data_IF_183785035230
#
_entry.id   IF_183785035230
#
_cell.length_a   1.000
_cell.length_b   1.000
_cell.length_c   1.000
_cell.angle_alpha   90.00
_cell.angle_beta   90.00
_cell.angle_gamma   90.00
#
_symmetry.space_group_name_H-M   'P 1'
#
loop_
_entity.id
_entity.type
_entity.pdbx_description
1 polymer ?
#
# COMPACT_ATOMS: atom_id res chain seq x y z
N UNK A 1 -4.42 20.97 12.38
CA UNK A 1 -5.50 20.94 12.87
C UNK A 1 -6.15 19.66 12.49
N UNK A 2 -5.89 18.35 12.06
CA UNK A 2 -6.54 17.27 12.38
C UNK A 2 -5.85 16.14 13.23
N UNK A 3 -4.44 16.61 13.14
CA UNK A 3 -3.44 16.40 14.27
C UNK A 3 -4.08 16.91 16.17
N UNK A 4 -5.09 17.35 15.82
CA UNK A 4 -5.86 17.64 17.24
C UNK A 4 -6.51 15.93 17.75
N UNK A 5 -5.50 14.90 17.49
CA UNK A 5 -5.75 13.65 17.96
C UNK A 5 -5.25 12.84 18.82
N UNK A 6 -4.40 14.36 19.52
CA UNK A 6 -3.45 13.93 20.91
C UNK A 6 -4.21 13.44 21.68
N UNK A 7 -5.47 14.39 22.07
CA UNK A 7 -5.43 13.73 23.32
C UNK A 7 -6.50 11.84 23.25
N UNK A 8 -7.01 11.88 22.01
CA UNK A 8 -7.36 10.21 21.70
C UNK A 8 -6.12 9.10 21.85
N UNK A 9 -5.09 9.70 21.42
CA UNK A 9 -3.43 9.05 21.08
C UNK A 9 -3.32 8.66 22.80
N UNK A 10 -3.44 9.66 23.49
CA UNK A 10 -3.33 9.98 25.32
C UNK A 10 -3.98 8.45 25.90
N UNK A 11 -5.51 8.67 25.40
CA UNK A 11 -5.77 7.91 26.07
C UNK A 11 -5.96 6.11 25.51
N UNK A 12 -5.67 6.09 24.43
CA UNK A 12 -5.56 5.26 23.79
C UNK A 12 -3.93 4.52 24.53
N UNK A 13 -2.94 5.26 24.53
CA UNK A 13 -1.95 4.64 25.40
C UNK A 13 -2.37 4.23 26.69
N UNK A 14 -3.14 5.12 27.40
CA UNK A 14 -3.34 5.16 28.68
C UNK A 14 -3.91 3.88 29.08
N UNK A 15 -4.97 3.32 27.91
CA UNK A 15 -5.40 1.65 28.24
C UNK A 15 -4.41 0.98 27.64
N UNK A 16 -3.90 0.64 26.66
CA UNK A 16 -3.34 -0.30 25.41
C UNK A 16 -1.68 0.08 25.66
N UNK A 17 -1.33 1.21 26.58
CA UNK A 17 0.71 1.00 26.25
C UNK A 17 1.23 -0.02 26.76
N UNK A 18 2.50 -0.37 27.20
CA UNK A 18 3.19 -0.67 27.98
C UNK A 18 3.47 0.02 29.48
N UNK A 19 3.11 -1.05 30.92
CA UNK A 19 3.52 -0.02 31.35
C UNK A 19 3.89 1.32 32.19
N UNK A 20 5.00 1.29 31.46
CA UNK A 20 5.73 2.74 31.58
C UNK A 20 4.65 3.89 31.11
N UNK A 21 4.83 3.84 29.59
CA UNK A 21 3.75 4.98 29.11
C UNK A 21 2.68 4.93 29.56
N UNK A 22 1.84 3.53 29.60
CA UNK A 22 0.72 3.43 30.37
C UNK A 22 0.44 4.55 30.98
N UNK A 23 1.31 3.60 32.29
CA UNK A 23 0.97 4.88 33.82
C UNK A 23 1.44 6.84 33.43
N UNK A 24 2.65 6.97 32.36
CA UNK A 24 2.77 8.38 32.15
C UNK A 24 1.80 9.10 31.59
N UNK A 25 1.16 7.99 30.54
CA UNK A 25 -0.30 9.22 29.88
C UNK A 25 -1.66 8.74 30.70
N UNK A 26 -1.10 7.53 31.65
CA UNK A 26 -2.80 8.30 32.98
C UNK A 26 -2.35 9.20 33.75
N UNK A 27 -1.16 9.74 34.18
CA UNK A 27 -0.94 11.31 35.18
C UNK A 27 -0.40 12.29 34.22
N UNK A 28 -1.11 12.23 32.83
CA UNK A 28 0.16 13.53 32.08
C UNK A 28 -1.94 14.44 32.14
N UNK A 29 -1.57 15.69 32.99
CA UNK A 29 -2.55 16.28 33.25
C UNK A 29 -2.92 17.15 31.73
N UNK A 30 -4.39 17.71 31.88
CA UNK A 30 -4.70 18.48 30.73
C UNK A 30 -3.92 19.40 30.28
N UNK A 31 -3.48 20.42 30.92
CA UNK A 31 -1.83 21.04 30.55
C UNK A 31 -1.54 20.61 29.64
N UNK A 32 -0.81 19.46 29.78
CA UNK A 32 0.48 18.85 29.14
C UNK A 32 -0.05 18.49 27.95
N UNK A 33 -1.45 18.04 27.63
CA UNK A 33 -2.16 17.46 26.27
C UNK A 33 -2.43 18.44 26.04
N UNK A 34 -2.79 19.58 26.47
CA UNK A 34 -3.19 21.25 25.37
C UNK A 34 -1.42 21.63 25.01
N UNK A 35 -0.38 21.85 25.87
CA UNK A 35 0.96 21.95 24.84
C UNK A 35 1.28 21.14 23.89
N UNK A 36 0.85 19.56 24.13
CA UNK A 36 1.34 18.86 22.67
C UNK A 36 0.74 18.85 22.25
N UNK A 37 -1.15 19.51 22.33
CA UNK A 37 -1.73 19.76 20.65
C UNK A 37 -1.00 21.38 20.20
N UNK A 38 -0.36 22.37 20.78
CA UNK A 38 -0.07 23.56 20.23
C UNK A 38 1.74 23.03 19.77
N UNK A 39 2.26 22.22 20.24
CA UNK A 39 3.41 21.98 19.56
C UNK A 39 3.02 20.94 18.16
N UNK A 40 1.99 20.79 17.91
CA UNK A 40 1.16 19.95 17.00
C UNK A 40 1.20 20.74 15.67
N UNK A 41 0.73 22.08 16.07
CA UNK A 41 0.42 23.33 15.65
C UNK A 41 1.93 23.97 14.15
N UNK A 42 3.06 23.63 14.96
CA UNK A 42 4.35 23.88 14.80
C UNK A 42 5.12 23.01 14.10
N UNK A 43 4.34 22.01 14.30
CA UNK A 43 5.19 20.40 13.53
C UNK A 43 5.46 20.93 12.11
N UNK A 44 4.75 21.61 11.52
CA UNK A 44 5.32 21.67 9.87
C UNK A 44 5.16 23.15 9.59
N UNK A 45 4.93 23.80 10.27
CA UNK A 45 5.28 25.83 10.35
C UNK A 45 6.07 25.99 9.60
N UNK A 46 7.58 25.60 9.83
CA UNK A 46 8.76 25.72 8.88
C UNK A 46 9.38 25.39 7.94
N UNK A 47 8.12 25.03 7.04
CA UNK A 47 8.36 23.76 5.84
C UNK A 47 8.08 25.17 4.30
N UNK A 48 9.16 25.38 4.14
CA UNK A 48 9.21 26.35 3.06
C UNK A 48 8.82 25.54 1.63
N UNK A 49 9.30 24.25 1.02
CA UNK A 49 8.99 23.47 0.54
C UNK A 49 8.80 22.20 0.71
N UNK A 50 8.04 21.00 -0.45
CA UNK A 50 7.34 19.58 -0.20
C UNK A 50 8.81 19.14 0.12
N UNK A 51 9.99 19.14 -0.47
CA UNK A 51 11.36 18.43 -0.19
C UNK A 51 11.19 17.26 1.14
N UNK A 52 11.24 16.29 1.04
CA UNK A 52 11.35 15.58 1.99
C UNK A 52 13.05 15.15 2.78
N UNK A 53 12.93 14.52 3.73
CA UNK A 53 14.26 14.30 5.06
C UNK A 53 15.24 13.16 4.08
N UNK A 54 14.61 12.16 2.92
CA UNK A 54 14.80 11.71 2.16
C UNK A 54 15.56 11.86 1.15
N UNK A 55 15.05 13.36 0.36
CA UNK A 55 15.68 13.79 -0.72
C UNK A 55 16.58 14.98 0.09
N UNK A 56 16.42 15.47 0.88
CA UNK A 56 17.83 16.49 1.16
C UNK A 56 17.44 16.67 2.78
N UNK A 57 18.46 15.63 3.63
CA UNK A 57 18.47 15.90 4.97
C UNK A 57 19.21 17.11 5.53
N UNK A 58 19.66 18.32 5.19
CA UNK A 58 19.86 19.31 5.41
C UNK A 58 18.52 20.43 5.35
N UNK A 59 18.02 20.39 4.50
CA UNK A 59 16.77 20.96 4.55
C UNK A 59 15.96 20.54 5.41
N UNK A 60 15.32 19.76 5.29
CA UNK A 60 14.45 18.81 6.28
C UNK A 60 15.03 19.78 7.55
N UNK A 61 16.29 19.45 7.89
CA UNK A 61 16.37 19.76 9.20
C UNK A 61 16.69 21.72 9.93
N UNK A 62 16.64 21.70 8.73
CA UNK A 62 16.63 23.39 8.64
C UNK A 62 15.17 23.32 8.80
N UNK A 63 14.19 23.07 8.55
CA UNK A 63 12.89 23.08 8.36
C UNK A 63 12.18 23.18 9.88
N UNK A 64 13.12 21.75 10.38
CA UNK A 64 12.88 21.47 12.03
C UNK A 64 13.44 22.33 13.00
N UNK A 65 14.25 23.09 12.79
CA UNK A 65 14.79 24.01 13.52
C UNK A 65 13.69 25.64 13.26
N UNK A 66 13.49 25.83 12.01
CA UNK A 66 12.81 26.91 11.94
C UNK A 66 11.00 27.03 12.51
N UNK A 67 11.14 25.57 12.38
CA UNK A 67 9.16 25.07 13.42
C UNK A 67 9.33 25.25 14.88
N UNK A 68 11.08 24.83 15.27
CA UNK A 68 10.96 24.93 16.81
C UNK A 68 11.23 26.54 17.11
N UNK A 69 11.89 27.50 16.18
CA UNK A 69 12.14 28.74 16.94
C UNK A 69 10.63 29.50 16.72
N UNK A 70 9.88 29.05 15.64
CA UNK A 70 8.48 29.91 15.28
C UNK A 70 7.50 29.42 16.50
N UNK A 71 7.88 28.81 17.02
CA UNK A 71 7.16 28.08 18.43
C UNK A 71 7.46 29.06 19.53
N UNK A 72 8.91 28.75 19.86
CA UNK A 72 9.89 29.15 20.95
C UNK A 72 9.45 30.92 21.10
N UNK A 73 9.22 31.27 19.45
CA UNK A 73 8.99 33.01 19.53
C UNK A 73 7.45 33.18 20.22
N UNK A 74 6.52 32.77 19.94
CA UNK A 74 4.96 32.42 19.85
C UNK A 74 4.51 31.92 21.46
N UNK A 75 5.38 31.04 22.11
CA UNK A 75 5.67 30.76 23.56
C UNK A 75 5.76 31.69 24.72
N UNK A 76 7.02 32.44 24.03
CA UNK A 76 7.07 33.55 24.60
C UNK A 76 6.33 34.82 25.11
N UNK A 77 5.51 35.03 23.68
CA UNK A 77 4.94 35.72 23.99
C UNK A 77 3.55 35.60 24.97
N UNK A 78 3.15 34.71 24.76
CA UNK A 78 1.85 33.61 25.55
C UNK A 78 2.33 33.52 27.05
N UNK A 79 3.85 33.83 27.33
CA UNK A 79 4.64 33.86 28.63
C UNK A 79 4.22 32.40 29.60
N UNK A 80 4.42 31.21 28.01
CA UNK A 80 5.38 29.91 28.80
C UNK A 80 6.49 29.93 29.45
N UNK A 81 6.51 28.75 30.11
CA UNK A 81 8.12 29.48 31.38
C UNK A 81 9.19 28.33 30.26
N UNK A 82 10.49 28.83 30.53
CA UNK A 82 11.63 28.80 30.03
C UNK A 82 11.91 27.39 29.42
N UNK A 83 11.84 26.32 30.78
CA UNK A 83 11.78 24.93 30.73
C UNK A 83 10.24 24.11 29.72
N UNK A 84 9.42 24.55 30.21
CA UNK A 84 8.86 23.84 28.87
C UNK A 84 8.96 24.56 27.64
N UNK A 85 9.27 25.67 28.00
CA UNK A 85 9.70 26.49 25.88
C UNK A 85 10.51 25.01 25.62
N UNK A 86 11.64 25.10 26.19
CA UNK A 86 12.66 24.54 25.82
C UNK A 86 12.65 22.68 25.58
N UNK A 87 11.01 22.23 26.63
CA UNK A 87 11.34 21.22 26.71
C UNK A 87 10.24 20.75 24.95
N UNK A 88 9.23 21.30 24.61
CA UNK A 88 8.22 21.28 23.90
C UNK A 88 9.37 22.14 22.21
N UNK A 89 10.18 22.95 22.27
CA UNK A 89 11.17 23.02 21.01
C UNK A 89 11.48 21.90 20.73
N UNK A 90 12.57 21.49 21.82
CA UNK A 90 13.28 20.15 21.74
C UNK A 90 12.45 18.88 20.72
N UNK A 91 11.47 18.91 21.31
CA UNK A 91 10.13 17.69 20.59
C UNK A 91 10.06 17.85 19.27
N UNK A 92 10.02 19.88 18.83
CA UNK A 92 9.01 19.79 17.58
C UNK A 92 10.47 19.29 16.94
N UNK A 93 11.86 19.98 16.78
CA UNK A 93 12.88 19.59 16.00
C UNK A 93 13.44 18.66 16.17
N UNK A 94 12.95 17.51 16.97
CA UNK A 94 13.07 16.05 16.73
C UNK A 94 12.00 15.30 16.29
N UNK A 95 11.02 15.88 15.82
CA UNK A 95 9.56 15.32 15.24
C UNK A 95 10.21 14.51 13.89
N UNK A 96 9.82 12.69 13.93
CA UNK A 96 10.35 12.27 12.86
C UNK A 96 11.74 11.75 12.90
N UNK A 97 12.86 12.84 13.55
CA UNK A 97 13.68 11.94 13.72
C UNK A 97 14.06 10.32 14.18
N UNK A 98 14.56 9.78 13.47
CA UNK A 98 14.77 8.38 13.79
C UNK A 98 16.05 8.28 14.80
N UNK A 99 17.13 9.04 15.33
CA UNK A 99 18.01 9.10 15.85
C UNK A 99 17.36 9.52 17.62
N UNK A 100 16.66 10.19 17.40
CA UNK A 100 16.40 10.61 18.74
C UNK A 100 16.39 9.97 19.85
N UNK A 101 15.51 8.56 19.59
CA UNK A 101 15.37 7.58 20.74
C UNK A 101 16.87 6.82 21.21
N UNK A 102 18.03 7.19 20.51
CA UNK A 102 19.40 6.19 20.91
C UNK A 102 20.09 7.26 21.57
N UNK A 103 19.96 8.85 21.86
CA UNK A 103 20.79 9.62 22.40
C UNK A 103 19.94 9.16 24.30
N UNK A 104 20.76 9.49 25.11
CA UNK A 104 19.97 9.38 26.65
C UNK A 104 19.20 10.72 26.92
N UNK A 105 17.73 10.14 26.79
CA UNK A 105 16.96 11.14 27.08
C UNK A 105 15.73 10.78 28.60
N UNK A 106 15.23 11.86 29.15
CA UNK A 106 14.60 11.42 30.04
C UNK A 106 13.27 11.18 29.72
N UNK A 107 12.92 9.98 30.42
CA UNK A 107 11.47 9.17 29.91
C UNK A 107 10.33 9.80 30.09
N UNK A 108 10.07 11.45 30.71
CA UNK A 108 8.85 11.92 30.12
C UNK A 108 9.17 12.33 28.49
N UNK A 109 10.43 13.00 28.06
CA UNK A 109 11.02 13.37 27.10
C UNK A 109 10.32 12.19 25.76
N UNK A 110 10.60 11.09 26.19
CA UNK A 110 10.93 9.48 25.16
C UNK A 110 9.24 10.03 24.86
N UNK A 111 8.48 9.59 26.21
CA UNK A 111 6.44 9.38 26.28
C UNK A 111 6.33 10.20 24.96
N UNK A 112 6.36 11.64 25.71
CA UNK A 112 5.77 12.37 24.81
C UNK A 112 6.01 12.88 23.73
N UNK A 113 7.18 11.92 23.00
CA UNK A 113 7.82 12.32 21.58
C UNK A 113 7.39 10.64 20.90
N UNK A 114 6.91 9.55 21.86
CA UNK A 114 5.85 8.71 20.81
C UNK A 114 4.70 8.97 20.96
N UNK A 115 3.71 10.02 21.70
CA UNK A 115 2.57 10.52 21.51
C UNK A 115 2.45 11.28 20.27
N UNK A 116 3.53 12.32 20.34
CA UNK A 116 3.34 12.72 18.75
C UNK A 116 4.03 12.37 17.43
N UNK A 117 4.56 11.43 17.81
CA UNK A 117 5.23 10.82 16.34
C UNK A 117 3.88 9.95 16.28
N UNK A 118 3.44 9.26 17.11
CA UNK A 118 1.94 8.30 16.61
C UNK A 118 1.14 8.69 15.90
N UNK A 119 0.62 10.28 16.39
CA UNK A 119 -0.21 11.02 15.86
C UNK A 119 -0.01 11.57 14.35
N UNK A 120 1.22 12.19 14.22
CA UNK A 120 1.95 12.31 13.07
C UNK A 120 1.87 11.25 11.99
N UNK A 121 2.55 9.83 12.56
CA UNK A 121 1.65 9.06 11.62
C UNK A 121 0.62 8.28 11.08
N UNK A 122 -0.08 8.70 12.41
CA UNK A 122 -1.72 8.28 11.68
C UNK A 122 -2.06 8.86 10.60
N UNK A 123 -1.90 10.80 10.51
CA UNK A 123 -2.14 12.03 9.59
C UNK A 123 -1.39 11.37 7.82
N UNK A 124 -0.69 10.60 8.38
CA UNK A 124 0.19 9.66 6.85
C UNK A 124 -0.77 9.29 5.87
N UNK A 125 -1.49 8.71 6.62
CA UNK A 125 -2.65 7.68 5.13
C UNK A 125 -2.97 8.63 4.74
N UNK A 126 -3.22 10.05 4.54
CA UNK A 126 -3.58 11.26 2.99
C UNK A 126 -1.98 11.44 2.08
N UNK A 127 -1.01 10.69 2.32
CA UNK A 127 -0.36 10.72 1.28
C UNK A 127 0.94 9.94 1.36
N UNK A 128 0.83 8.42 2.49
CA UNK A 128 1.62 7.30 2.18
C UNK A 128 1.08 6.17 1.18
N UNK A 129 1.77 5.51 0.45
CA UNK A 129 1.16 4.58 -0.01
C UNK A 129 0.92 3.41 0.73
N UNK A 130 0.15 2.86 1.04
CA UNK A 130 -0.29 1.31 1.58
C UNK A 130 0.61 0.57 2.62
N UNK A 131 1.72 0.12 1.75
CA UNK A 131 2.92 -0.53 2.25
C UNK A 131 3.78 0.57 3.34
N UNK A 132 3.90 1.52 3.02
CA UNK A 132 4.65 2.78 3.23
C UNK A 132 4.30 3.30 4.75
N UNK A 133 3.07 3.45 4.81
CA UNK A 133 2.04 3.52 5.59
C UNK A 133 1.72 2.26 6.61
N UNK A 134 1.51 1.32 6.38
CA UNK A 134 1.59 0.21 7.89
C UNK A 134 2.96 0.00 8.07
N UNK A 135 4.47 0.03 7.33
CA UNK A 135 5.78 0.39 8.41
C UNK A 135 5.70 1.63 9.12
N UNK A 136 5.17 3.20 8.91
CA UNK A 136 4.96 3.79 9.58
C UNK A 136 4.34 3.76 10.45
N UNK A 137 3.38 3.02 10.54
CA UNK A 137 2.59 3.08 11.90
C UNK A 137 3.02 1.37 12.58
N UNK A 138 3.56 0.79 12.20
CA UNK A 138 4.31 -0.34 13.11
C UNK A 138 5.77 0.07 13.88
N UNK A 139 6.00 1.02 13.42
CA UNK A 139 7.36 1.55 14.10
C UNK A 139 6.99 2.14 14.63
N UNK A 140 6.13 3.17 15.05
CA UNK A 140 5.32 4.23 16.07
C UNK A 140 4.58 3.15 17.21
N UNK A 141 4.25 2.39 17.13
CA UNK A 141 3.44 1.78 17.71
C UNK A 141 3.29 0.44 18.10
N UNK A 142 4.23 -0.44 17.64
CA UNK A 142 3.69 -1.87 18.12
C UNK A 142 4.48 -2.16 19.20
N UNK A 143 5.81 -2.00 19.43
CA UNK A 143 6.68 -2.35 20.39
C UNK A 143 6.27 -1.26 21.38
N UNK A 144 5.31 -0.50 21.93
CA UNK A 144 4.97 0.75 22.69
C UNK A 144 3.75 -0.26 23.41
N UNK A 145 2.66 -1.22 23.22
CA UNK A 145 1.47 -1.59 23.25
C UNK A 145 1.39 -3.35 23.75
N UNK A 146 0.54 -3.56 24.86
CA UNK A 146 0.50 -5.05 24.76
C UNK A 146 -0.58 -5.37 24.07
N UNK A 147 -0.50 -6.24 23.03
CA UNK A 147 -1.25 -6.82 22.12
C UNK A 147 -2.29 -7.71 22.50
N UNK A 148 -3.76 -6.88 22.52
CA UNK A 148 -4.91 -8.19 22.71
C UNK A 148 -6.07 -7.61 21.60
N UNK A 149 -7.33 -8.45 21.82
CA UNK A 149 -8.34 -7.83 20.61
C UNK A 149 -9.09 -6.53 20.87
N UNK A 150 -9.29 -6.04 22.67
CA UNK A 150 -9.34 -4.81 22.95
C UNK A 150 -8.57 -3.91 22.56
N UNK A 151 -7.42 -3.80 22.50
CA UNK A 151 -6.09 -3.02 21.91
C UNK A 151 -6.63 -3.13 20.25
N UNK A 152 -6.43 -4.11 19.57
CA UNK A 152 -7.07 -3.69 18.30
C UNK A 152 -8.12 -2.76 17.86
N UNK A 153 -9.17 -3.09 18.66
CA UNK A 153 -10.03 -2.66 18.42
C UNK A 153 -10.56 -0.89 18.69
N UNK A 154 -9.33 -0.46 19.81
CA UNK A 154 -8.90 0.71 20.25
C UNK A 154 -7.90 1.06 19.08
N UNK A 155 -7.08 0.57 18.51
CA UNK A 155 -6.36 0.99 17.11
C UNK A 155 -7.11 1.20 16.01
N UNK A 156 -8.32 0.22 15.53
CA UNK A 156 -9.29 0.47 14.77
C UNK A 156 -10.44 1.85 14.87
N UNK A 157 -10.45 1.95 16.42
CA UNK A 157 -10.87 3.09 16.49
C UNK A 157 -10.19 4.55 15.95
N UNK A 158 -9.04 4.60 16.76
CA UNK A 158 -8.05 5.52 15.99
C UNK A 158 -8.23 5.68 14.85
N UNK A 159 -7.91 4.78 13.70
CA UNK A 159 -8.17 4.83 12.43
C UNK A 159 -9.09 5.20 11.47
N UNK A 160 -10.16 4.74 12.21
CA UNK A 160 -11.43 5.35 11.38
C UNK A 160 -11.70 7.00 12.01
N UNK A 161 -11.49 7.65 13.15
CA UNK A 161 -11.09 8.50 13.09
C UNK A 161 -10.36 9.87 12.32
N UNK A 162 -9.32 8.77 11.73
CA UNK A 162 -8.31 9.94 11.40
C UNK A 162 -8.76 9.82 9.65
N UNK A 163 -8.95 8.67 9.14
CA UNK A 163 -9.77 8.46 8.17
C UNK A 163 -10.60 9.22 7.52
N UNK A 164 -11.77 9.42 8.90
CA UNK A 164 -12.43 10.22 8.33
C UNK A 164 -12.57 11.90 8.66
N UNK A 165 -11.41 12.44 9.86
CA UNK A 165 -11.56 13.55 9.69
C UNK A 165 -10.58 14.02 8.40
N UNK A 166 -9.55 13.23 7.85
CA UNK A 166 -9.60 13.39 6.17
C UNK A 166 -10.00 13.50 5.11
N UNK A 167 -11.09 12.56 4.95
CA UNK A 167 -12.14 12.56 4.24
C UNK A 167 -13.14 14.35 4.40
N UNK A 168 -13.21 14.24 5.51
CA UNK A 168 -14.17 15.46 5.92
C UNK A 168 -13.46 16.55 5.97
N UNK A 169 -12.31 16.88 5.90
CA UNK A 169 -11.43 18.38 4.97
C UNK A 169 -10.95 17.60 3.74
N UNK A 170 -11.86 17.42 2.83
CA UNK A 170 -11.80 16.60 1.26
C UNK A 170 -10.35 16.44 0.70
N UNK A 171 -9.32 16.44 2.08
CA UNK A 171 -7.87 16.02 1.81
C UNK A 171 -7.73 15.05 0.98
N UNK A 172 -6.58 14.63 0.01
CA UNK A 172 -6.09 12.99 -0.78
C UNK A 172 -6.13 12.26 0.03
N UNK A 173 -6.22 10.89 -0.71
CA UNK A 173 -5.78 9.65 0.89
C UNK A 173 -5.53 8.58 -0.32
N UNK A 174 -4.16 8.15 -0.05
CA UNK A 174 -3.77 6.72 -0.27
C UNK A 174 -4.77 5.34 0.73
N UNK A 175 -4.96 5.87 2.01
CA UNK A 175 -5.21 4.74 2.47
C UNK A 175 -6.62 5.12 3.02
N UNK A 176 -7.18 4.63 3.75
CA UNK A 176 -8.77 4.66 4.50
C UNK A 176 -8.86 3.08 5.84
N UNK A 177 -9.75 3.81 6.28
CA UNK A 177 -10.50 2.93 6.71
C UNK A 177 -11.18 2.30 6.85
N UNK A 178 -11.33 0.70 6.33
CA UNK A 178 -12.57 0.12 6.14
C UNK A 178 -13.27 -0.22 6.95
N UNK A 179 -14.48 -0.05 7.45
CA UNK A 179 -15.43 -0.60 8.50
C UNK A 179 -15.69 -1.85 8.52
N UNK A 180 -15.86 -2.47 7.39
CA UNK A 180 -16.50 -3.79 7.43
C UNK A 180 -15.66 -4.88 7.40
N UNK A 181 -14.03 -4.71 6.92
CA UNK A 181 -13.10 -5.24 7.05
C UNK A 181 -12.59 -5.22 8.16
N UNK A 182 -12.86 -4.15 8.92
CA UNK A 182 -12.20 -3.71 10.64
C UNK A 182 -10.39 -3.41 10.19
N UNK A 183 -10.13 -2.89 9.23
CA UNK A 183 -8.48 -2.68 8.69
C UNK A 183 -8.66 -1.75 7.27
N UNK A 184 -6.94 -1.30 7.29
CA UNK A 184 -6.91 0.00 6.37
C UNK A 184 -6.61 -0.73 5.40
N UNK A 185 -7.41 0.09 4.28
CA UNK A 185 -7.50 -0.71 3.04
C UNK A 185 -6.34 0.72 2.09
N UNK A 186 -5.69 -0.37 1.03
CA UNK A 186 -5.47 1.23 -0.20
C UNK A 186 -6.39 1.89 -0.84
N UNK A 187 -6.38 2.96 -1.02
CA UNK A 187 -7.17 4.07 -1.74
C UNK A 187 -6.27 4.92 -2.83
N UNK A 188 -7.11 5.40 -3.56
CA UNK A 188 -6.59 6.49 -4.91
C UNK A 188 -6.98 7.78 -4.74
N UNK A 189 -7.58 8.47 -3.50
CA UNK A 189 -8.58 9.40 -3.23
C UNK A 189 -7.84 10.77 -4.10
N UNK A 190 -8.53 12.23 -5.03
CA UNK A 190 -7.79 12.88 -5.18
C UNK A 190 -8.80 14.19 -3.74
N UNK A 191 -7.97 15.15 -3.93
CA UNK A 191 -8.71 16.21 -3.36
C UNK A 191 -9.95 16.87 -3.82
N UNK A 192 -11.20 17.22 -2.56
CA UNK A 192 -12.33 17.50 -2.64
C UNK A 192 -12.27 18.87 -3.24
N UNK A 193 -13.60 19.43 -3.42
CA UNK A 193 -13.52 20.71 -3.68
C UNK A 193 -13.89 21.43 -2.13
N UNK A 194 -14.15 20.60 -1.10
CA UNK A 194 -13.97 21.32 0.31
C UNK A 194 -12.91 21.23 0.63
N UNK A 195 -11.58 20.59 0.53
CA UNK A 195 -10.24 20.72 0.65
C UNK A 195 -10.24 22.37 0.82
N UNK A 196 -10.51 23.22 -0.51
CA UNK A 196 -10.16 24.45 -0.64
C UNK A 196 -10.62 25.54 0.50
N UNK A 197 -11.64 24.84 1.20
CA UNK A 197 -12.40 25.87 2.16
C UNK A 197 -12.15 25.51 3.40
N UNK A 198 -11.86 24.30 3.93
CA UNK A 198 -10.90 23.80 4.85
C UNK A 198 -9.55 24.61 5.24
N UNK A 199 -8.66 24.05 3.67
CA UNK A 199 -7.08 25.20 3.95
C UNK A 199 -7.32 26.17 4.02
N UNK A 200 -7.95 26.91 3.38
CA UNK A 200 -8.25 28.55 3.62
C UNK A 200 -9.02 29.05 4.97
N UNK A 201 -9.42 28.37 5.69
CA UNK A 201 -10.15 28.80 6.93
C UNK A 201 -9.75 27.84 8.33
N UNK A 202 -9.03 28.13 8.97
CA UNK A 202 -8.88 27.14 10.23
C UNK A 202 -9.62 26.87 11.01
N UNK A 203 -11.23 27.49 11.13
CA UNK A 203 -12.09 27.76 12.14
C UNK A 203 -13.27 26.63 11.27
N UNK A 204 -13.04 26.69 10.08
CA UNK A 204 -14.06 25.50 8.79
C UNK A 204 -13.35 24.31 9.03
N UNK A 205 -12.04 24.30 8.76
CA UNK A 205 -11.19 23.05 9.12
C UNK A 205 -11.29 22.14 10.52
N UNK A 206 -11.43 22.86 11.35
CA UNK A 206 -11.84 22.84 13.08
C UNK A 206 -12.96 22.11 13.02
N UNK A 207 -14.41 23.19 12.50
CA UNK A 207 -15.53 22.50 12.44
C UNK A 207 -15.65 21.09 11.81
N UNK A 208 -14.96 20.94 10.58
CA UNK A 208 -15.07 19.43 9.70
C UNK A 208 -14.78 18.35 10.60
N UNK A 209 -13.86 18.87 11.19
CA UNK A 209 -12.08 17.88 11.90
C UNK A 209 -13.33 17.33 13.40
N UNK A 210 -14.07 18.46 14.06
CA UNK A 210 -14.70 18.05 15.02
C UNK A 210 -16.17 17.25 14.80
N UNK A 211 -17.53 17.98 14.28
CA UNK A 211 -18.32 17.51 13.57
C UNK A 211 -18.16 16.08 13.17
N UNK A 212 -17.04 15.45 12.10
CA UNK A 212 -16.94 14.12 11.60
C UNK A 212 -16.66 12.78 12.40
N UNK A 213 -16.35 13.06 14.03
CA UNK A 213 -16.55 12.36 14.68
C UNK A 213 -18.06 12.19 15.45
N UNK A 214 -19.48 12.85 15.63
CA UNK A 214 -20.22 12.65 15.72
C UNK A 214 -21.26 12.20 14.54
N UNK A 215 -21.06 12.66 13.42
CA UNK A 215 -22.38 12.59 12.44
C UNK A 215 -22.10 11.35 11.22
N UNK A 216 -21.94 10.23 11.51
CA UNK A 216 -21.48 9.07 11.09
C UNK A 216 -22.55 7.98 11.73
N UNK A 217 -23.67 7.85 12.78
CA UNK A 217 -24.76 6.84 13.27
C UNK A 217 -25.64 6.89 11.99
N UNK A 218 -26.11 7.82 11.28
CA UNK A 218 -27.07 7.54 10.32
C UNK A 218 -26.65 8.00 8.85
N UNK A 219 -26.14 7.91 7.82
CA UNK A 219 -26.07 7.78 6.65
C UNK A 219 -26.23 6.89 5.82
N UNK A 220 -27.50 6.63 5.09
CA UNK A 220 -27.94 6.10 4.19
C UNK A 220 -26.56 5.58 3.09
N UNK A 221 -26.03 4.55 3.09
CA UNK A 221 -25.00 3.91 1.80
C UNK A 221 -26.38 3.88 0.33
N UNK A 222 -26.08 4.74 -0.65
CA UNK A 222 -27.05 4.65 -1.61
C UNK A 222 -26.83 3.15 -2.10
N UNK A 223 -28.15 2.38 -1.65
CA UNK A 223 -28.70 0.65 -2.64
C UNK A 223 -29.21 1.26 -3.64
N UNK A 224 -27.95 0.76 -4.45
CA UNK A 224 -27.73 0.40 -5.61
C UNK A 224 -26.75 -0.33 -6.55
N UNK A 225 -26.11 -1.66 -5.93
CA UNK A 225 -25.35 -2.14 -7.05
C UNK A 225 -25.46 -3.46 -6.76
N UNK A 226 -27.04 -3.83 -7.50
CA UNK A 226 -27.46 -5.32 -7.54
C UNK A 226 -26.11 -6.06 -7.63
N UNK A 227 -25.62 -7.04 -6.67
CA UNK A 227 -24.89 -8.23 -6.83
C UNK A 227 -26.09 -9.55 -6.47
N UNK A 228 -26.72 -10.11 -7.59
CA UNK A 228 -26.93 -11.23 -7.49
C UNK A 228 -25.92 -12.06 -6.68
N UNK A 229 -26.39 -12.85 -5.51
CA UNK A 229 -25.17 -13.38 -4.41
C UNK A 229 -25.77 -14.88 -5.36
N UNK A 230 -24.74 -15.97 -6.82
CA UNK A 230 -25.12 -17.21 -6.56
C UNK A 230 -24.32 -18.05 -5.45
N UNK A 231 -25.27 -19.03 -4.76
CA UNK A 231 -25.11 -19.93 -3.93
C UNK A 231 -24.38 -20.74 -4.72
N UNK A 232 -22.88 -20.58 -4.70
CA UNK A 232 -22.26 -21.78 -5.40
C UNK A 232 -21.63 -22.75 -4.17
N UNK A 233 -22.31 -23.99 -4.25
CA UNK A 233 -22.02 -25.53 -3.05
C UNK A 233 -20.23 -25.80 -3.76
N UNK A 234 -19.74 -25.84 -2.50
CA UNK A 234 -18.34 -25.91 -2.81
C UNK A 234 -17.85 -27.60 -2.74
N UNK A 235 -18.35 -28.06 -4.33
CA UNK A 235 -17.37 -29.42 -4.77
C UNK A 235 -16.23 -29.16 -4.01
N UNK A 236 -15.75 -30.64 -3.24
CA UNK A 236 -14.18 -29.99 -3.38
C UNK A 236 -13.51 -30.58 -5.06
N UNK A 237 -13.27 -29.44 -5.49
CA UNK A 237 -11.98 -29.24 -6.89
C UNK A 237 -10.75 -30.29 -7.20
N UNK A 238 -10.91 -31.53 -7.53
CA UNK A 238 -9.64 -32.04 -7.96
C UNK A 238 -8.62 -31.18 -8.31
N UNK A 239 -8.08 -30.54 -7.00
CA UNK A 239 -6.63 -30.32 -8.07
C UNK A 239 -6.01 -30.69 -9.09
N UNK A 240 -6.22 -30.26 -10.04
CA UNK A 240 -5.91 -30.43 -12.04
C UNK A 240 -4.19 -29.93 -11.32
N UNK A 241 -3.42 -30.50 -12.03
CA UNK A 241 -1.43 -30.29 -11.83
C UNK A 241 -1.27 -29.25 -12.23
N UNK A 242 -0.80 -28.30 -11.29
CA UNK A 242 -0.83 -26.63 -11.79
C UNK A 242 0.35 -26.48 -12.56
N UNK A 243 0.17 -26.01 -14.10
CA UNK A 243 1.21 -26.15 -14.84
C UNK A 243 1.98 -25.39 -14.46
N UNK A 244 3.65 -26.21 -15.11
CA UNK A 244 4.76 -25.89 -14.70
C UNK A 244 5.07 -24.90 -15.63
N UNK A 245 5.32 -23.12 -15.25
CA UNK A 245 6.14 -22.28 -16.23
C UNK A 245 7.16 -22.36 -16.35
N UNK A 246 8.02 -22.29 -18.02
CA UNK A 246 9.67 -22.16 -18.10
C UNK A 246 10.06 -21.42 -17.46
N UNK A 247 11.28 -21.36 -16.78
CA UNK A 247 12.27 -20.48 -16.33
C UNK A 247 12.55 -19.31 -16.99
N UNK A 248 12.32 -19.22 -18.34
CA UNK A 248 12.59 -17.77 -19.26
C UNK A 248 11.16 -16.85 -18.69
N UNK A 249 10.34 -17.82 -18.81
CA UNK A 249 8.82 -17.14 -18.68
C UNK A 249 8.83 -16.26 -17.60
N UNK A 250 9.24 -17.18 -16.25
CA UNK A 250 9.57 -16.26 -14.95
C UNK A 250 10.12 -15.22 -14.76
N UNK A 251 10.83 -14.73 -15.88
CA UNK A 251 12.01 -14.13 -15.76
C UNK A 251 10.81 -12.33 -15.80
N UNK A 252 9.66 -12.81 -16.92
CA UNK A 252 9.03 -11.48 -16.77
C UNK A 252 8.23 -11.30 -15.89
N UNK A 253 7.67 -12.00 -14.84
CA UNK A 253 7.10 -12.21 -13.80
C UNK A 253 7.79 -11.47 -12.61
N UNK A 254 9.24 -11.68 -12.40
CA UNK A 254 10.23 -11.46 -11.24
C UNK A 254 9.80 -10.02 -9.99
N UNK A 255 9.00 -9.04 -11.30
CA UNK A 255 8.36 -8.02 -10.46
C UNK A 255 7.42 -8.36 -9.73
N UNK A 256 6.47 -8.62 -10.34
CA UNK A 256 4.71 -9.00 -9.71
C UNK A 256 4.78 -10.02 -8.25
N UNK A 257 6.06 -10.71 -8.81
CA UNK A 257 6.51 -11.79 -8.06
C UNK A 257 7.01 -11.03 -6.59
N UNK A 258 8.22 -10.40 -6.41
CA UNK A 258 8.49 -9.44 -5.63
C UNK A 258 7.60 -8.94 -4.99
N UNK A 259 6.95 -8.12 -5.30
CA UNK A 259 5.70 -7.34 -4.92
C UNK A 259 4.68 -8.21 -4.12
N UNK A 260 4.60 -9.45 -4.93
CA UNK A 260 3.25 -10.41 -4.16
C UNK A 260 4.58 -10.60 -3.01
N UNK A 261 5.52 -11.35 -2.76
CA UNK A 261 5.77 -12.04 -1.78
C UNK A 261 6.17 -10.99 -0.65
N UNK A 262 6.00 -9.12 -0.83
CA UNK A 262 6.65 -8.61 -0.25
C UNK A 262 4.77 -8.25 0.68
N UNK A 263 3.70 -8.46 0.23
CA UNK A 263 2.46 -8.06 0.67
C UNK A 263 2.14 -9.45 1.14
N UNK A 264 2.10 -10.56 0.87
CA UNK A 264 1.84 -12.28 1.49
C UNK A 264 2.49 -12.53 2.42
N UNK A 265 3.45 -11.64 3.58
CA UNK A 265 3.95 -11.82 4.54
C UNK A 265 3.33 -12.42 6.27
N UNK A 266 1.93 -12.38 5.87
CA UNK A 266 1.21 -13.37 7.07
C UNK A 266 0.50 -14.70 6.23
N UNK A 267 0.51 -14.90 5.05
CA UNK A 267 -0.25 -16.19 4.77
C UNK A 267 1.13 -17.46 4.57
N UNK A 268 0.56 -18.14 5.03
CA UNK A 268 1.87 -19.60 4.86
C UNK A 268 2.25 -20.35 3.41
N UNK A 269 3.13 -19.56 2.45
CA UNK A 269 3.60 -19.65 1.03
C UNK A 269 3.31 -21.05 1.02
N UNK A 270 3.82 -22.20 2.29
CA UNK A 270 3.71 -23.69 2.12
C UNK A 270 5.08 -23.94 1.91
N UNK A 271 6.34 -22.55 1.97
CA UNK A 271 7.46 -22.71 1.65
C UNK A 271 8.28 -22.55 2.76
N UNK A 272 9.16 -23.65 3.00
CA UNK A 272 9.42 -23.69 4.40
C UNK A 272 10.61 -23.04 4.78
N UNK A 273 11.07 -21.94 3.53
CA UNK A 273 12.28 -21.18 3.39
C UNK A 273 11.39 -19.99 4.08
N UNK A 274 10.47 -19.23 3.27
CA UNK A 274 9.49 -18.14 3.37
C UNK A 274 9.11 -18.41 4.59
N UNK A 275 8.28 -19.46 5.01
CA UNK A 275 7.46 -19.56 6.12
C UNK A 275 8.18 -19.51 7.72
N UNK A 276 9.28 -19.34 7.67
CA UNK A 276 10.50 -19.17 8.57
C UNK A 276 11.23 -17.79 8.52
N UNK A 277 11.21 -16.82 7.72
CA UNK A 277 11.79 -15.59 7.60
C UNK A 277 11.08 -14.94 8.59
N UNK A 278 12.03 -14.20 9.46
CA UNK A 278 11.61 -13.04 10.91
C UNK A 278 9.95 -12.20 10.00
N UNK A 279 9.96 -11.45 10.51
CA UNK A 279 8.19 -10.75 9.53
C UNK A 279 9.33 -9.39 9.47
N UNK A 280 9.72 -9.12 9.87
CA UNK A 280 11.11 -7.91 9.56
C UNK A 280 11.87 -7.73 8.23
N UNK A 281 11.64 -8.90 7.82
CA UNK A 281 12.18 -8.84 6.45
C UNK A 281 11.94 -8.27 5.47
N UNK A 282 12.33 -7.59 4.38
CA UNK A 282 11.39 -7.03 3.24
C UNK A 282 12.15 -7.66 2.52
N UNK A 283 11.14 -8.37 1.44
CA UNK A 283 11.63 -8.68 0.13
C UNK A 283 12.04 -7.62 -0.84
N UNK A 284 13.35 -7.58 -1.60
CA UNK A 284 13.45 -6.27 -2.18
C UNK A 284 13.75 -6.81 -3.46
N UNK A 285 14.79 -7.78 -4.06
CA UNK A 285 14.78 -8.13 -5.19
C UNK A 285 14.83 -10.13 -5.39
N UNK A 286 14.73 -10.40 -6.77
CA UNK A 286 14.92 -11.75 -7.05
C UNK A 286 15.68 -11.41 -8.40
N UNK A 287 16.87 -12.46 -8.04
CA UNK A 287 16.90 -12.47 -9.16
C UNK A 287 17.32 -14.09 -9.56
N UNK A 288 17.35 -14.40 -11.06
CA UNK A 288 17.69 -15.82 -11.78
C UNK A 288 18.93 -16.02 -11.38
N UNK A 289 19.54 -17.13 -11.42
CA UNK A 289 21.39 -18.25 -11.65
C UNK A 289 20.50 -19.27 -12.02
N UNK A 290 21.03 -19.45 -13.11
CA UNK A 290 20.51 -20.66 -13.90
C UNK A 290 19.14 -21.35 -13.62
N UNK A 291 19.22 -22.56 -13.17
CA UNK A 291 17.74 -23.35 -12.50
C UNK A 291 17.72 -23.03 -10.89
N UNK A 292 18.01 -21.85 -10.75
CA UNK A 292 17.47 -20.92 -9.22
C UNK A 292 17.17 -19.52 -9.19
N UNK A 293 16.47 -19.20 -8.23
CA UNK A 293 16.33 -17.57 -7.89
C UNK A 293 16.61 -16.93 -6.72
N UNK A 294 17.33 -16.24 -6.64
CA UNK A 294 18.20 -15.73 -5.46
C UNK A 294 17.21 -14.61 -4.88
N UNK A 295 16.26 -14.71 -3.55
CA UNK A 295 15.50 -13.46 -3.01
C UNK A 295 16.82 -12.93 -2.17
N UNK A 296 16.59 -11.71 -2.55
CA UNK A 296 17.33 -10.95 -1.40
C UNK A 296 16.03 -10.43 -0.47
N UNK A 297 16.48 -10.19 0.88
CA UNK A 297 15.55 -10.02 1.83
C UNK A 297 16.21 -9.04 2.58
N UNK A 298 16.00 -8.00 3.27
CA UNK A 298 16.46 -6.97 3.54
C UNK A 298 15.78 -7.02 5.16
N UNK A 299 16.73 -6.42 6.44
CA UNK A 299 15.43 -6.09 8.00
C UNK A 299 15.29 -4.53 7.70
N UNK A 300 14.38 -4.24 7.83
CA UNK A 300 13.57 -2.98 8.15
C UNK A 300 14.27 -2.42 9.50
N UNK A 301 15.06 -3.27 10.09
CA UNK A 301 15.21 -2.73 11.04
C UNK A 301 16.96 -2.19 12.13
N UNK A 302 17.27 -3.41 10.92
CA UNK A 302 18.67 -3.69 11.20
C UNK A 302 19.71 -3.62 10.09
N UNK A 303 20.91 -3.32 9.97
CA UNK A 303 21.92 -3.56 8.71
C UNK A 303 21.91 -5.16 8.27
N UNK A 304 20.98 -5.79 8.29
CA UNK A 304 20.90 -7.57 8.31
C UNK A 304 20.31 -7.34 6.89
N UNK A 305 20.82 -8.19 6.07
CA UNK A 305 20.42 -8.96 4.87
C UNK A 305 20.81 -10.58 4.60
N UNK A 306 19.16 -11.05 3.96
CA UNK A 306 19.18 -12.72 3.83
C UNK A 306 19.27 -12.69 2.74
N UNK A 307 19.85 -13.88 1.81
CA UNK A 307 20.08 -14.44 0.03
C UNK A 307 18.64 -15.67 0.62
N UNK A 308 17.46 -15.44 0.24
CA UNK A 308 17.06 -16.78 0.00
C UNK A 308 17.25 -17.74 -1.25
N UNK A 309 17.59 -18.93 -1.46
CA UNK A 309 17.31 -19.58 -3.12
C UNK A 309 16.25 -20.59 -3.09
N UNK A 310 15.54 -20.02 -3.82
CA UNK A 310 14.34 -21.06 -4.51
C UNK A 310 14.96 -21.83 -6.03
N UNK A 311 14.17 -23.02 -6.07
CA UNK A 311 14.10 -23.90 -6.65
C UNK A 311 13.14 -22.96 -7.97
N UNK A 312 13.22 -23.68 -9.06
CA UNK A 312 11.96 -23.48 -10.17
C UNK A 312 11.00 -24.36 -9.50
N UNK A 313 10.62 -25.13 -8.98
CA UNK A 313 9.65 -25.88 -8.19
C UNK A 313 8.95 -24.84 -6.97
N UNK A 314 9.19 -23.65 -6.51
CA UNK A 314 9.00 -23.38 -5.09
C UNK A 314 8.57 -22.33 -6.18
N UNK A 315 9.37 -21.29 -6.69
CA UNK A 315 8.70 -20.48 -7.66
C UNK A 315 7.34 -20.92 -9.05
N UNK A 316 7.21 -21.75 -9.32
CA UNK A 316 5.87 -22.39 -9.98
C UNK A 316 4.83 -22.28 -8.62
N UNK A 317 5.24 -22.74 -7.19
CA UNK A 317 4.55 -22.72 -6.17
C UNK A 317 3.90 -21.36 -5.84
N UNK A 318 5.03 -20.30 -5.91
CA UNK A 318 4.32 -18.77 -5.82
C UNK A 318 3.09 -18.30 -6.82
N UNK A 319 3.87 -18.59 -7.97
CA UNK A 319 3.25 -18.13 -9.15
C UNK A 319 1.62 -18.44 -9.20
N UNK A 320 1.87 -19.73 -8.67
CA UNK A 320 0.11 -20.75 -8.48
C UNK A 320 -0.72 -19.87 -7.52
N UNK A 321 0.04 -19.16 -6.57
CA UNK A 321 -0.58 -18.60 -5.29
C UNK A 321 -0.93 -17.20 -5.93
N UNK A 322 -0.75 -16.34 -6.91
CA UNK A 322 -1.05 -14.80 -7.59
C UNK A 322 -2.41 -14.94 -8.31
N UNK A 323 -2.70 -13.78 -8.54
CA UNK A 323 -4.34 -13.51 -9.46
C UNK A 323 -3.33 -13.38 -10.71
N UNK A 324 -3.65 -14.47 -11.29
CA UNK A 324 -3.05 -14.71 -13.20
C UNK A 324 -3.37 -13.54 -13.83
N UNK A 325 -4.49 -12.62 -13.94
CA UNK A 325 -4.98 -11.48 -14.62
C UNK A 325 -4.05 -10.63 -14.16
N UNK A 326 -2.94 -10.58 -12.88
CA UNK A 326 -2.27 -9.20 -12.91
C UNK A 326 -0.83 -9.51 -13.44
N UNK A 327 -0.83 -10.42 -13.68
CA UNK A 327 0.63 -10.96 -14.62
C UNK A 327 0.66 -10.48 -15.80
N UNK A 328 2.23 -9.65 -16.03
CA UNK A 328 2.49 -9.35 -17.71
C UNK A 328 2.11 -10.34 -18.38
N UNK A 329 2.15 -9.59 -19.30
CA UNK A 329 2.12 -10.93 -20.84
C UNK A 329 3.21 -11.38 -20.93
N UNK A 330 3.96 -12.60 -21.05
CA UNK A 330 5.45 -13.10 -21.85
C UNK A 330 5.75 -13.29 -22.93
N UNK A 331 4.53 -11.51 -23.82
CA UNK A 331 5.66 -11.54 -25.09
C UNK A 331 4.47 -10.12 -25.78
N UNK A 332 5.40 -8.97 -26.52
CA UNK A 332 4.57 -8.86 -27.30
C UNK A 332 2.89 -8.64 -27.77
N UNK A 333 2.19 -8.06 -26.78
CA UNK A 333 0.77 -8.64 -27.23
C UNK A 333 0.40 -7.81 -29.00
N UNK A 334 0.69 -6.74 -29.16
CA UNK A 334 0.77 -6.00 -30.64
C UNK A 334 0.87 -6.98 -31.68
N UNK A 335 2.47 -7.52 -31.24
CA UNK A 335 3.46 -8.32 -32.25
C UNK A 335 2.43 -9.55 -32.95
N UNK A 336 1.96 -10.14 -31.82
CA UNK A 336 1.33 -11.54 -31.83
C UNK A 336 -0.66 -10.62 -32.51
N UNK A 337 -0.84 -10.25 -32.21
CA UNK A 337 -2.24 -9.70 -32.59
C UNK A 337 -1.76 -9.48 -33.93
N UNK A 338 -1.28 -8.91 -34.61
CA UNK A 338 -1.29 -7.96 -35.98
C UNK A 338 -0.42 -10.09 -36.43
N UNK A 339 0.14 -10.21 -36.25
CA UNK A 339 0.35 -12.13 -36.65
C UNK A 339 -0.76 -12.90 -36.53
N UNK A 340 -1.48 -12.74 -35.70
CA UNK A 340 -2.90 -13.51 -35.65
C UNK A 340 -3.95 -13.28 -36.77
N UNK A 341 -3.78 -11.94 -37.14
CA UNK A 341 -4.97 -11.01 -37.86
C UNK A 341 -4.57 -11.60 -39.19
N UNK A 342 -2.98 -11.57 -39.56
CA UNK A 342 -2.55 -11.58 -41.22
C UNK A 342 -2.87 -12.94 -41.23
N UNK A 343 -2.79 -13.99 -40.62
CA UNK A 343 -2.68 -15.53 -40.79
C UNK A 343 -3.44 -15.84 -40.18
N UNK A 344 -5.07 -15.83 -39.63
CA UNK A 344 -5.75 -16.47 -39.03
C UNK A 344 -6.10 -17.70 -39.41
N UNK A 345 -6.54 -17.62 -41.52
CA UNK A 345 -6.55 -18.17 -41.91
C UNK A 345 -6.24 -19.74 -41.89
N UNK A 346 -4.77 -20.03 -41.48
CA UNK A 346 -3.55 -20.78 -42.23
C UNK A 346 -2.97 -21.29 -40.56
N UNK A 347 -3.43 -20.58 -39.29
CA UNK A 347 -3.38 -21.45 -38.10
C UNK A 347 -4.33 -22.16 -37.61
N UNK A 348 -3.30 -23.10 -37.31
CA UNK A 348 -4.06 -24.48 -36.31
C UNK A 348 -4.89 -24.35 -35.06
N UNK A 349 -5.36 -23.25 -34.99
CA UNK A 349 -5.59 -22.90 -33.74
C UNK A 349 -7.51 -22.63 -33.89
N UNK A 350 -7.82 -24.08 -32.88
CA UNK A 350 -9.38 -24.04 -32.81
C UNK A 350 -10.41 -22.76 -32.26
N UNK A 351 -10.79 -22.44 -33.31
CA UNK A 351 -11.38 -21.43 -32.87
C UNK A 351 -11.21 -20.10 -33.81
N UNK A 352 -9.73 -20.24 -33.87
CA UNK A 352 -9.52 -18.62 -34.86
C UNK A 352 -9.70 -19.31 -36.63
N UNK A 353 -9.87 -20.69 -36.94
CA UNK A 353 -9.35 -20.96 -37.74
C UNK A 353 -11.24 -20.81 -38.63
N UNK A 354 -12.39 -21.09 -37.73
CA UNK A 354 -13.51 -20.79 -37.73
C UNK A 354 -14.39 -19.19 -38.20
N UNK A 355 -13.26 -18.29 -38.04
CA UNK A 355 -13.58 -16.84 -38.27
C UNK A 355 -13.68 -16.25 -39.40
N UNK A 356 -14.70 -16.11 -39.85
CA UNK A 356 -14.66 -15.58 -41.54
C UNK A 356 -14.05 -14.33 -41.43
N UNK A 357 -14.50 -14.06 -42.86
CA UNK A 357 -13.52 -12.66 -43.18
C UNK A 357 -14.33 -11.27 -42.35
N UNK A 358 -15.41 -11.23 -41.73
CA UNK A 358 -16.04 -10.22 -40.88
C UNK A 358 -15.89 -10.12 -40.19
N UNK A 359 -14.75 -10.82 -39.32
CA UNK A 359 -13.97 -10.87 -37.87
C UNK A 359 -12.66 -10.30 -37.86
N UNK A 360 -11.92 -9.26 -36.89
CA UNK A 360 -11.07 -9.16 -36.53
C UNK A 360 -10.49 -8.95 -35.28
N UNK A 361 -9.42 -9.62 -35.44
CA UNK A 361 -8.95 -10.15 -33.63
C UNK A 361 -8.37 -8.27 -33.05
N UNK A 362 -8.93 -8.19 -32.13
CA UNK A 362 -9.33 -6.85 -31.32
C UNK A 362 -8.29 -7.03 -30.26
N UNK A 363 -8.38 -7.90 -29.56
CA UNK A 363 -7.60 -8.32 -28.20
C UNK A 363 -6.59 -9.38 -27.42
N UNK A 364 -6.27 -9.74 -27.18
CA UNK A 364 -5.41 -10.64 -26.17
C UNK A 364 -5.65 -10.37 -24.49
N UNK A 365 -6.18 -11.40 -24.12
CA UNK A 365 -6.25 -10.99 -22.33
C UNK A 365 -6.21 -12.28 -21.57
N UNK A 366 -5.68 -11.94 -20.41
CA UNK A 366 -5.70 -13.08 -19.52
C UNK A 366 -6.88 -13.68 -19.04
N UNK A 367 -6.69 -15.05 -18.76
CA UNK A 367 -7.84 -15.42 -17.43
C UNK A 367 -7.21 -15.84 -16.43
N UNK A 368 -8.50 -16.11 -15.62
CA UNK A 368 -8.28 -17.10 -14.56
C UNK A 368 -7.51 -18.04 -14.45
N UNK A 369 -7.30 -18.69 -15.77
CA UNK A 369 -6.01 -20.13 -16.02
C UNK A 369 -4.84 -19.30 -16.07
N UNK A 370 -3.81 -19.97 -15.65
CA UNK A 370 -2.44 -19.45 -15.74
C UNK A 370 -2.20 -19.31 -17.23
N UNK A 371 -2.51 -20.48 -18.02
CA UNK A 371 -1.94 -21.14 -19.18
C UNK A 371 -2.93 -20.82 -20.28
N UNK A 372 -3.79 -19.85 -19.74
CA UNK A 372 -5.16 -19.91 -20.54
C UNK A 372 -5.26 -18.27 -20.94
N UNK A 373 -4.93 -18.09 -22.48
CA UNK A 373 -5.56 -16.42 -22.74
C UNK A 373 -6.95 -16.57 -23.66
N UNK A 374 -7.68 -15.55 -23.37
CA UNK A 374 -8.39 -15.24 -24.05
C UNK A 374 -8.23 -14.19 -25.47
N UNK A 375 -8.72 -14.68 -26.94
CA UNK A 375 -8.37 -13.89 -27.68
C UNK A 375 -10.01 -13.37 -27.98
N UNK A 376 -10.25 -12.33 -28.36
CA UNK A 376 -11.25 -11.42 -28.38
C UNK A 376 -11.45 -11.23 -29.90
N UNK A 377 -12.60 -11.61 -31.20
CA UNK A 377 -12.44 -10.88 -32.30
C UNK A 377 -13.65 -10.56 -32.55
N UNK A 378 -13.76 -9.11 -33.05
CA UNK A 378 -14.77 -8.23 -33.23
C UNK A 378 -15.47 -8.79 -35.00
N UNK A 379 -16.58 -8.59 -34.97
CA UNK A 379 -17.02 -8.39 -36.28
C UNK A 379 -17.22 -6.98 -36.54
N UNK A 380 -16.97 -6.84 -37.99
CA UNK A 380 -16.78 -5.37 -38.83
C UNK A 380 -18.30 -4.77 -38.86
N UNK A 381 -19.61 -5.27 -38.67
CA UNK A 381 -20.64 -5.05 -38.49
C UNK A 381 -21.49 -4.99 -37.03
N UNK A 382 -21.61 -3.54 -36.43
CA UNK A 382 -22.33 -3.38 -35.49
C UNK A 382 -23.07 -4.09 -34.50
N UNK A 383 -23.96 -4.99 -35.33
CA UNK A 383 -24.77 -5.99 -34.79
C UNK A 383 -24.51 -7.08 -34.52
N UNK A 384 -22.97 -7.49 -34.49
CA UNK A 384 -22.81 -8.59 -34.14
C UNK A 384 -22.02 -8.95 -32.94
N UNK A 385 -21.96 -10.33 -32.26
CA UNK A 385 -21.56 -10.26 -30.54
C UNK A 385 -19.94 -10.41 -31.14
N UNK A 386 -19.36 -10.14 -29.92
CA UNK A 386 -17.49 -10.65 -29.93
C UNK A 386 -17.55 -12.02 -30.08
N UNK A 387 -16.91 -12.67 -30.63
CA UNK A 387 -16.24 -14.23 -30.60
C UNK A 387 -15.26 -14.03 -29.66
N UNK A 388 -15.53 -15.07 -28.33
CA UNK A 388 -13.95 -15.07 -27.68
C UNK A 388 -13.80 -16.56 -27.62
N UNK A 389 -11.50 -16.51 -28.31
CA UNK A 389 -11.51 -17.81 -28.58
C UNK A 389 -10.63 -18.21 -26.63
N UNK A 390 -10.45 -18.96 -26.78
CA UNK A 390 -9.29 -19.78 -25.84
C UNK A 390 -7.66 -20.02 -26.01
N UNK A 391 -6.74 -19.64 -25.70
CA UNK A 391 -5.63 -20.35 -26.79
C UNK A 391 -4.94 -20.35 -25.40
N UNK A 392 -4.06 -21.57 -25.21
CA UNK A 392 -3.07 -22.05 -24.58
C UNK A 392 -1.53 -21.33 -24.34
N UNK A 393 -1.03 -21.18 -23.20
CA UNK A 393 0.50 -20.98 -22.85
C UNK A 393 1.23 -20.97 -24.43
N UNK A 394 1.18 -22.79 -24.65
CA UNK A 394 2.38 -23.34 -26.11
C UNK A 394 1.57 -22.39 -27.17
N UNK A 395 0.73 -22.45 -27.49
CA UNK A 395 0.09 -22.22 -28.36
C UNK A 395 0.73 -20.04 -28.49
N UNK A 396 0.10 -19.94 -27.54
CA UNK A 396 0.87 -18.30 -27.31
C UNK A 396 2.34 -18.25 -27.54
N UNK A 397 2.88 -19.06 -27.18
CA UNK A 397 4.21 -18.76 -27.19
C UNK A 397 4.95 -19.52 -28.83
N UNK A 398 3.94 -20.53 -29.25
CA UNK A 398 4.16 -20.63 -31.23
C UNK A 398 3.97 -19.56 -31.70
N UNK A 399 3.11 -18.68 -31.46
CA UNK A 399 2.54 -17.52 -32.08
C UNK A 399 3.47 -16.25 -32.06
N UNK A 400 4.05 -16.21 -31.12
CA UNK A 400 4.99 -15.34 -30.95
C UNK A 400 6.62 -15.55 -31.45
N UNK A 401 6.54 -16.63 -31.50
CA UNK A 401 7.85 -17.21 -32.33
C UNK A 401 7.65 -16.95 -34.01
N UNK A 402 6.45 -17.28 -34.63
CA UNK A 402 6.05 -17.40 -35.77
C UNK A 402 6.38 -15.89 -35.97
N UNK A 403 5.80 -14.85 -35.02
CA UNK A 403 5.36 -13.36 -35.25
C UNK A 403 6.99 -12.84 -35.31
N UNK A 404 8.14 -13.22 -34.74
CA UNK A 404 9.11 -12.67 -34.38
C UNK A 404 10.30 -13.36 -35.68
N UNK A 405 9.71 -14.60 -35.95
CA UNK A 405 10.81 -14.73 -37.73
C UNK A 405 11.06 -13.80 -38.09
N UNK A 406 12.62 -13.31 -38.99
CA UNK A 406 12.72 -12.78 -39.99
C UNK A 406 11.90 -13.66 -41.19
N UNK A 407 10.68 -12.74 -41.89
CA UNK A 407 10.58 -13.23 -42.91
C UNK A 407 11.22 -13.22 -44.26
N UNK A 408 11.69 -13.84 -44.61
CA UNK A 408 12.72 -14.33 -45.89
C UNK A 408 11.21 -14.07 -47.11
N UNK A 409 11.44 -12.78 -47.53
CA UNK A 409 10.67 -12.49 -48.52
C UNK A 409 10.63 -12.39 -49.94
N UNK A 410 11.96 -13.74 -49.83
CA UNK A 410 12.51 -14.72 -50.83
C UNK A 410 11.67 -15.40 -52.02
N UNK A 411 10.05 -16.11 -51.21
CA UNK A 411 9.84 -17.12 -51.68
C UNK A 411 7.69 -16.82 -52.26
N UNK A 412 7.52 -16.08 -52.56
CA UNK A 412 6.17 -15.66 -52.19
C UNK A 412 6.32 -14.34 -53.67
N UNK A 413 7.11 -14.46 -54.71
CA UNK A 413 6.61 -13.69 -56.18
C UNK A 413 6.68 -14.95 -56.58
#
# INVERSE_FOLDING_TARGET
MRTHIIPLVTEYFKDFAQPVLKEFCGDLGTKNIKDLQLCMLFSVSGRESEVSFSNNPEKYREYRQNCAQQFEQYAKEIKMNSNDIKKYSTLILNMGNPDFLKENKSPEMVNMFHIMNFAHKLDLMRCYQFNAYNKAIQRAHDHLVEKSEEQQQGLNHLFKVVSTRIAATGDRQFCTFDESRKMIVPVNQGYDKIFLTASRDPRECLSLCTRSGLDRAGVEIPKDLGSKQEVVDKKKEEFKPIPKISPEEMDYYLKEITEFLGKAKSEQLGISKFDKLPSDLLIVKITRNENEFTVLAESVYMDFETNITLSIGEMNQIISKMNPVKLPFPCDQNTVLNYMNAYKDTLEIKGLAELDSSYSISKLERTNNLNEFRVIAESNYETSNPIEIVITGEELHELEQKANEPRNFASLV
#
